data_IF_207625574613
#
_entry.id   IF_207625574613
#
_cell.length_a   1.000
_cell.length_b   1.000
_cell.length_c   1.000
_cell.angle_alpha   90.00
_cell.angle_beta   90.00
_cell.angle_gamma   90.00
#
_symmetry.space_group_name_H-M   'P 1'
#
loop_
_entity.id
_entity.type
_entity.pdbx_description
1 polymer ?
#
# COMPACT_ATOMS: atom_id res chain seq x y z
N UNK A 1 -36.19 -16.00 33.67
CA UNK A 1 -35.30 -15.52 34.94
C UNK A 1 -33.97 -15.84 34.80
N UNK A 2 -32.82 -15.36 34.71
CA UNK A 2 -31.52 -15.34 34.86
C UNK A 2 -31.08 -14.42 35.70
N UNK A 3 -31.14 -14.20 36.27
CA UNK A 3 -29.91 -13.56 37.54
C UNK A 3 -29.76 -14.78 38.60
N UNK A 4 -29.01 -15.77 38.84
CA UNK A 4 -28.99 -16.70 39.53
C UNK A 4 -27.89 -16.40 40.73
N UNK A 5 -27.38 -15.14 41.13
CA UNK A 5 -26.56 -14.71 41.97
C UNK A 5 -27.47 -13.70 42.82
N UNK A 6 -27.92 -13.11 42.26
CA UNK A 6 -28.73 -11.69 43.05
C UNK A 6 -30.34 -12.58 43.74
N UNK A 7 -30.68 -13.81 42.40
CA UNK A 7 -32.12 -14.11 43.37
C UNK A 7 -31.53 -15.32 44.20
N UNK A 8 -30.40 -15.85 44.67
CA UNK A 8 -30.23 -16.48 45.56
C UNK A 8 -30.79 -16.19 47.44
N UNK A 9 -30.88 -15.24 47.16
CA UNK A 9 -31.21 -14.38 48.57
C UNK A 9 -32.66 -14.66 48.75
N UNK A 10 -33.43 -14.19 47.83
CA UNK A 10 -34.57 -14.13 47.49
C UNK A 10 -36.03 -15.19 47.20
N UNK A 11 -36.95 -15.81 47.96
CA UNK A 11 -37.53 -16.95 48.12
C UNK A 11 -38.74 -16.27 47.22
N UNK A 12 -39.32 -17.23 46.39
CA UNK A 12 -40.17 -17.27 45.13
C UNK A 12 -41.69 -17.27 45.71
N UNK A 13 -41.94 -16.74 47.15
CA UNK A 13 -43.19 -17.18 47.92
C UNK A 13 -43.55 -15.41 47.71
N UNK A 14 -44.57 -14.98 48.24
CA UNK A 14 -45.29 -14.04 48.34
C UNK A 14 -44.51 -13.26 49.76
N UNK A 15 -43.95 -13.99 50.75
CA UNK A 15 -42.86 -13.87 52.17
C UNK A 15 -42.01 -13.00 51.58
N UNK A 16 -41.36 -13.31 50.15
CA UNK A 16 -40.20 -12.98 49.48
C UNK A 16 -40.51 -11.05 49.02
N UNK A 17 -41.67 -10.62 48.97
CA UNK A 17 -42.19 -9.76 48.00
C UNK A 17 -41.12 -8.22 48.60
N UNK A 18 -40.94 -8.32 49.87
CA UNK A 18 -40.38 -7.25 50.55
C UNK A 18 -38.40 -7.37 50.31
N UNK A 19 -37.89 -8.44 49.66
CA UNK A 19 -36.63 -8.50 49.46
C UNK A 19 -36.60 -7.84 47.84
N UNK A 20 -37.51 -8.58 47.03
CA UNK A 20 -37.92 -7.99 45.50
C UNK A 20 -37.73 -6.39 45.56
N UNK A 21 -38.86 -6.16 46.49
CA UNK A 21 -38.53 -4.28 46.60
C UNK A 21 -37.74 -3.71 46.87
N UNK A 22 -36.67 -4.04 48.31
CA UNK A 22 -35.52 -3.94 48.39
C UNK A 22 -34.71 -3.62 46.86
N UNK A 23 -34.24 -4.74 46.59
CA UNK A 23 -33.65 -4.90 45.28
C UNK A 23 -34.57 -3.56 43.99
N UNK A 24 -35.48 -3.70 43.57
CA UNK A 24 -36.18 -2.81 42.92
C UNK A 24 -35.82 -1.35 43.39
N UNK A 25 -35.85 -0.79 45.09
CA UNK A 25 -35.60 0.38 45.42
C UNK A 25 -33.89 0.68 45.04
N UNK A 26 -33.53 -0.27 45.65
CA UNK A 26 -31.76 0.09 45.07
C UNK A 26 -31.22 0.18 43.47
N UNK A 27 -32.03 -0.51 42.67
CA UNK A 27 -31.88 -0.75 41.26
C UNK A 27 -32.36 1.04 40.66
N UNK A 28 -33.31 1.42 41.32
CA UNK A 28 -34.23 2.64 40.91
C UNK A 28 -33.09 3.82 41.56
N UNK A 29 -32.63 3.69 42.76
CA UNK A 29 -31.78 4.67 43.45
C UNK A 29 -30.36 4.53 42.89
N UNK A 30 -29.74 3.44 42.13
CA UNK A 30 -28.34 3.44 41.82
C UNK A 30 -28.62 3.91 40.19
N UNK A 31 -30.08 4.63 39.71
CA UNK A 31 -30.60 5.08 38.57
C UNK A 31 -30.12 4.22 37.15
N UNK A 32 -30.62 2.95 37.41
CA UNK A 32 -29.84 1.95 36.23
C UNK A 32 -30.41 2.51 35.12
N UNK A 33 -32.13 2.54 34.96
CA UNK A 33 -33.03 2.73 33.90
C UNK A 33 -32.38 4.09 33.03
N UNK A 34 -31.66 4.99 34.08
CA UNK A 34 -31.29 6.23 33.15
C UNK A 34 -29.89 5.91 32.57
N UNK A 35 -28.99 5.16 33.56
CA UNK A 35 -27.93 4.94 33.23
C UNK A 35 -27.85 4.17 31.92
N UNK A 36 -28.88 3.04 31.65
CA UNK A 36 -29.16 2.06 30.61
C UNK A 36 -29.91 2.91 29.79
N UNK A 37 -30.35 3.86 29.49
CA UNK A 37 -30.79 4.69 28.44
C UNK A 37 -29.98 5.71 27.60
N UNK A 38 -29.36 6.18 28.64
CA UNK A 38 -28.16 7.06 28.21
C UNK A 38 -26.73 6.08 27.38
N UNK A 39 -26.76 4.98 27.98
CA UNK A 39 -25.58 3.55 27.39
C UNK A 39 -26.36 4.25 26.20
N UNK A 40 -27.63 3.38 25.94
CA UNK A 40 -27.88 3.02 24.22
C UNK A 40 -28.09 4.43 23.67
N UNK A 41 -28.09 5.68 24.22
CA UNK A 41 -28.33 7.24 23.27
C UNK A 41 -26.67 7.31 22.86
N UNK A 42 -25.67 7.03 23.67
CA UNK A 42 -23.96 6.80 23.63
C UNK A 42 -23.93 5.93 22.15
N UNK A 43 -24.24 4.67 22.75
CA UNK A 43 -24.18 3.53 21.57
C UNK A 43 -24.59 4.14 20.13
N UNK A 44 -26.08 4.91 20.21
CA UNK A 44 -26.66 5.13 18.94
C UNK A 44 -25.37 6.23 18.16
N UNK A 45 -25.31 7.44 19.08
CA UNK A 45 -24.57 8.75 18.38
C UNK A 45 -23.20 8.49 17.64
N UNK A 46 -22.18 8.01 18.80
CA UNK A 46 -20.91 8.01 18.59
C UNK A 46 -20.23 6.65 17.61
N UNK A 47 -20.55 5.17 17.96
CA UNK A 47 -20.64 4.27 17.83
C UNK A 47 -21.00 4.19 16.47
N UNK A 48 -22.02 4.24 15.64
CA UNK A 48 -22.91 3.97 14.42
C UNK A 48 -21.59 4.96 13.89
N UNK A 49 -21.90 6.35 13.73
CA UNK A 49 -20.75 6.97 12.81
C UNK A 49 -19.13 6.85 12.82
N UNK A 50 -19.12 6.37 13.58
CA UNK A 50 -17.73 5.68 13.75
C UNK A 50 -17.14 4.16 13.17
N UNK A 51 -18.01 3.25 13.34
CA UNK A 51 -18.05 1.74 12.90
C UNK A 51 -18.40 2.01 11.63
N UNK A 52 -19.46 2.60 10.92
CA UNK A 52 -19.93 3.16 9.37
C UNK A 52 -18.58 3.45 8.85
N UNK A 53 -17.95 4.89 9.31
CA UNK A 53 -17.07 5.28 8.59
C UNK A 53 -15.82 4.18 8.55
N UNK A 54 -16.18 3.28 9.30
CA UNK A 54 -14.53 2.13 9.58
C UNK A 54 -14.65 1.24 8.10
N UNK A 55 -16.28 1.03 8.41
CA UNK A 55 -16.75 -0.31 7.67
C UNK A 55 -16.31 0.70 5.81
N UNK A 56 -16.87 1.53 5.68
CA UNK A 56 -16.91 2.27 4.43
C UNK A 56 -15.23 2.41 3.86
N UNK A 57 -14.60 2.86 4.80
CA UNK A 57 -12.81 2.88 4.42
C UNK A 57 -12.41 1.61 4.16
N UNK A 58 -12.29 0.41 4.85
CA UNK A 58 -12.22 -0.75 4.41
C UNK A 58 -12.40 -1.42 3.37
N UNK A 59 -14.17 -1.63 3.09
CA UNK A 59 -14.65 -1.52 1.69
C UNK A 59 -14.47 -0.61 0.83
N UNK A 60 -14.11 0.58 0.68
CA UNK A 60 -13.62 1.38 -0.43
C UNK A 60 -11.88 1.15 -0.50
N UNK A 61 -10.98 1.10 0.12
CA UNK A 61 -10.12 0.97 0.22
C UNK A 61 -9.40 -0.24 -1.13
N UNK A 62 -9.82 -1.02 -1.67
CA UNK A 62 -9.81 -1.96 -2.75
C UNK A 62 -9.41 -0.90 -3.99
N UNK A 63 -10.94 0.05 -3.92
CA UNK A 63 -11.64 0.52 -5.21
C UNK A 63 -10.54 1.63 -5.36
N UNK A 64 -10.23 2.28 -4.11
CA UNK A 64 -9.29 3.12 -4.08
C UNK A 64 -7.95 2.85 -5.12
N UNK A 65 -7.14 2.02 -4.52
CA UNK A 65 -6.16 1.28 -5.35
C UNK A 65 -5.80 1.04 -6.48
N UNK A 66 -7.04 0.35 -6.91
CA UNK A 66 -7.59 0.51 -8.11
C UNK A 66 -7.44 1.93 -8.94
N UNK A 67 -8.27 2.93 -8.85
CA UNK A 67 -8.28 4.32 -9.37
C UNK A 67 -6.87 4.82 -9.44
N UNK A 68 -6.09 4.71 -8.01
CA UNK A 68 -4.76 5.21 -8.30
C UNK A 68 -3.71 4.11 -9.09
N UNK A 69 -3.67 2.70 -9.31
CA UNK A 69 -2.84 2.31 -10.26
C UNK A 69 -3.52 2.59 -11.64
N UNK A 70 -4.76 3.07 -12.30
CA UNK A 70 -5.23 3.12 -13.32
C UNK A 70 -3.97 4.31 -14.17
N UNK A 71 -4.08 5.75 -13.74
CA UNK A 71 -2.67 6.12 -14.34
C UNK A 71 -1.18 5.94 -14.74
N UNK A 72 -0.71 5.05 -13.86
CA UNK A 72 0.35 3.87 -14.18
C UNK A 72 -0.12 3.66 -15.01
N UNK A 73 -0.96 2.49 -15.49
CA UNK A 73 -1.37 1.41 -16.32
C UNK A 73 -1.51 2.19 -17.73
N UNK A 74 -1.95 3.84 -17.53
CA UNK A 74 -2.28 4.44 -19.13
C UNK A 74 -0.78 4.70 -19.50
N UNK A 75 0.76 5.08 -18.53
CA UNK A 75 1.47 5.56 -18.56
C UNK A 75 2.45 4.41 -19.58
N UNK A 76 2.24 3.16 -18.54
CA UNK A 76 2.71 1.88 -19.16
C UNK A 76 2.26 1.24 -20.44
N UNK A 77 1.20 1.54 -20.63
CA UNK A 77 0.71 1.07 -22.52
C UNK A 77 1.28 1.83 -23.39
N UNK A 78 2.09 3.20 -23.14
CA UNK A 78 2.82 3.89 -23.68
C UNK A 78 4.19 3.45 -23.77
N UNK A 79 4.35 2.88 -23.07
CA UNK A 79 5.92 2.48 -22.63
C UNK A 79 6.09 0.55 -23.77
N UNK A 80 6.21 0.50 -24.28
CA UNK A 80 6.58 -0.89 -24.83
C UNK A 80 7.59 -1.93 -24.21
N UNK A 81 7.11 -2.82 -23.81
CA UNK A 81 8.21 -4.30 -22.74
C UNK A 81 8.32 -4.79 -23.76
N UNK A 82 8.26 -5.13 -24.96
CA UNK A 82 8.39 -5.78 -26.01
C UNK A 82 8.07 -5.53 -27.29
N UNK A 83 8.51 -6.24 -28.69
CA UNK A 83 7.81 -5.64 -29.46
C UNK A 83 6.22 -6.01 -29.74
N UNK A 84 5.60 -5.20 -30.22
CA UNK A 84 4.07 -5.41 -30.09
C UNK A 84 3.63 -5.23 -28.38
N UNK A 85 4.17 -5.92 -27.23
CA UNK A 85 3.39 -6.18 -25.86
C UNK A 85 3.81 -4.45 -25.31
N UNK A 86 3.03 -4.89 -24.36
CA UNK A 86 3.11 -3.73 -22.86
C UNK A 86 2.76 -4.47 -21.37
N UNK A 87 2.92 -3.65 -20.79
CA UNK A 87 2.32 -4.34 -19.00
C UNK A 87 1.43 -3.73 -18.64
N UNK A 88 0.44 -4.33 -17.90
CA UNK A 88 -0.29 -4.01 -17.24
C UNK A 88 -0.40 -4.19 -15.68
N UNK A 89 -0.73 -3.32 -14.59
CA UNK A 89 -0.66 -4.35 -13.04
C UNK A 89 -2.55 -3.88 -13.35
N UNK A 90 -2.56 -5.51 -13.07
CA UNK A 90 -4.27 -5.79 -12.34
C UNK A 90 -4.00 -6.14 -10.73
N UNK A 91 -4.78 -5.18 -10.33
CA UNK A 91 -5.52 -5.32 -9.12
C UNK A 91 -6.44 -6.09 -9.17
N UNK A 92 -6.51 -7.23 -8.41
CA UNK A 92 -7.13 -7.95 -7.70
C UNK A 92 -7.67 -8.05 -6.31
N UNK A 93 -9.06 -8.07 -6.16
CA UNK A 93 -9.38 -7.38 -4.36
C UNK A 93 -9.18 -9.01 -4.16
N UNK A 94 -8.71 -9.48 -3.23
CA UNK A 94 -8.27 -10.42 -2.17
C UNK A 94 -8.65 -10.32 -0.65
N UNK A 95 -9.92 -10.39 0.05
CA UNK A 95 -10.22 -10.17 1.55
C UNK A 95 -10.10 -11.52 1.98
N UNK A 96 -9.40 -11.55 3.16
CA UNK A 96 -9.29 -12.78 4.10
C UNK A 96 -10.73 -13.06 4.13
N UNK A 97 -11.43 -14.34 4.74
CA UNK A 97 -12.48 -14.83 4.86
C UNK A 97 -12.63 -14.18 6.18
N UNK A 98 -12.08 -13.63 7.17
CA UNK A 98 -12.17 -13.11 8.87
C UNK A 98 -12.14 -11.76 8.55
N UNK A 99 -11.41 -10.60 7.44
CA UNK A 99 -11.87 -9.89 7.37
C UNK A 99 -13.37 -9.43 6.87
N UNK A 100 -13.84 -10.39 5.72
CA UNK A 100 -15.10 -10.19 5.43
C UNK A 100 -16.09 -10.62 6.31
N UNK A 101 -16.01 -11.24 7.30
CA UNK A 101 -17.19 -11.83 9.10
C UNK A 101 -16.95 -10.33 9.31
N UNK A 102 -15.98 -9.78 9.59
CA UNK A 102 -15.19 -8.56 10.40
C UNK A 102 -16.52 -7.25 9.63
N UNK A 103 -16.25 -7.20 8.43
CA UNK A 103 -17.07 -6.38 7.79
C UNK A 103 -18.88 -6.69 7.66
N UNK A 104 -18.94 -7.71 8.46
CA UNK A 104 -20.44 -8.36 8.00
C UNK A 104 -20.83 -8.05 9.56
N UNK A 105 -20.01 -8.27 10.56
CA UNK A 105 -20.04 -7.78 12.19
C UNK A 105 -20.42 -6.32 12.42
N UNK A 106 -19.60 -5.46 11.66
CA UNK A 106 -19.79 -3.66 11.29
C UNK A 106 -21.25 -3.36 10.84
N UNK A 107 -21.66 -4.36 9.49
CA UNK A 107 -22.38 -4.38 8.90
C UNK A 107 -23.86 -4.55 9.70
N UNK A 108 -23.82 -5.66 10.63
CA UNK A 108 -25.25 -5.84 11.41
C UNK A 108 -25.08 -4.90 12.55
N UNK A 109 -24.30 -4.64 13.56
CA UNK A 109 -23.98 -3.05 13.96
C UNK A 109 -24.22 -1.86 13.43
N UNK A 110 -24.42 -1.37 12.07
CA UNK A 110 -24.83 -0.58 11.87
C UNK A 110 -26.03 -1.02 10.86
N UNK A 111 -26.73 -1.89 10.81
CA UNK A 111 -27.84 -2.10 9.77
C UNK A 111 -29.51 -2.18 11.21
N UNK A 112 -30.09 -1.21 10.21
CA UNK A 112 -31.67 -0.61 10.68
C UNK A 112 -31.54 0.16 11.86
N UNK A 113 -31.55 1.66 12.01
CA UNK A 113 -31.34 2.48 12.41
C UNK A 113 -32.58 2.77 13.29
N UNK A 114 -33.95 2.44 12.46
CA UNK A 114 -35.12 2.32 12.80
C UNK A 114 -36.24 1.03 14.23
N UNK A 115 -34.93 0.19 14.53
CA UNK A 115 -35.75 -0.68 15.18
C UNK A 115 -35.67 -0.84 16.24
N UNK A 116 -34.77 0.30 17.16
CA UNK A 116 -34.41 0.30 18.33
C UNK A 116 -35.48 0.12 19.15
N UNK A 117 -37.06 0.66 18.38
CA UNK A 117 -38.10 1.48 19.76
C UNK A 117 -38.83 -0.18 19.66
N UNK A 118 -38.57 -1.20 18.92
CA UNK A 118 -39.33 -2.90 18.85
C UNK A 118 -39.15 -3.93 19.35
N UNK A 119 -37.77 -3.33 19.36
CA UNK A 119 -37.16 -5.06 20.26
C UNK A 119 -35.84 -4.73 20.57
N UNK A 120 -36.21 -4.90 22.49
CA UNK A 120 -34.72 -4.78 23.27
C UNK A 120 -33.75 -5.75 23.08
N UNK A 121 -34.18 -7.48 22.15
CA UNK A 121 -33.91 -8.58 22.30
C UNK A 121 -32.79 -8.28 21.03
N UNK A 122 -33.36 -7.34 20.20
CA UNK A 122 -32.16 -6.93 18.49
C UNK A 122 -31.25 -6.07 18.89
N UNK A 123 -31.38 -5.17 20.14
CA UNK A 123 -30.52 -4.15 20.43
C UNK A 123 -29.21 -4.41 21.18
N UNK A 124 -30.03 -5.48 22.42
CA UNK A 124 -29.14 -6.34 23.36
C UNK A 124 -27.72 -7.15 21.97
N UNK A 125 -28.50 -8.21 21.23
CA UNK A 125 -27.40 -8.94 20.33
C UNK A 125 -26.65 -8.19 19.64
N UNK A 126 -27.12 -6.91 19.15
CA UNK A 126 -26.04 -6.05 18.62
C UNK A 126 -24.79 -5.02 19.48
N UNK A 127 -25.40 -5.25 20.63
CA UNK A 127 -24.25 -4.60 21.36
C UNK A 127 -23.40 -5.70 22.19
N UNK A 128 -23.77 -7.23 22.05
CA UNK A 128 -22.88 -8.33 21.89
C UNK A 128 -21.27 -8.46 21.09
N UNK A 129 -22.25 -7.86 19.70
CA UNK A 129 -21.51 -8.10 18.55
C UNK A 129 -20.25 -6.87 18.90
N UNK A 130 -20.95 -5.62 19.26
CA UNK A 130 -20.21 -4.68 19.28
C UNK A 130 -19.07 -4.47 20.17
N UNK A 131 -19.28 -5.42 21.09
CA UNK A 131 -18.48 -5.40 22.91
C UNK A 131 -17.75 -6.72 22.53
N UNK A 132 -17.70 -7.58 21.74
CA UNK A 132 -16.90 -8.57 21.02
C UNK A 132 -15.18 -7.70 20.22
N UNK A 133 -16.13 -7.10 19.47
CA UNK A 133 -15.05 -6.63 18.33
C UNK A 133 -14.54 -5.43 18.95
N UNK A 134 -15.24 -5.05 19.85
CA UNK A 134 -13.72 -3.75 20.68
C UNK A 134 -13.19 -4.48 21.54
N UNK A 135 -13.60 -5.32 22.02
CA UNK A 135 -12.35 -6.51 23.23
C UNK A 135 -11.48 -6.71 22.33
N UNK A 136 -11.89 -7.40 21.23
CA UNK A 136 -10.85 -8.60 20.43
C UNK A 136 -9.93 -7.25 19.48
N UNK A 137 -10.30 -5.93 19.35
CA UNK A 137 -9.42 -4.60 18.64
C UNK A 137 -8.53 -4.56 19.90
N UNK A 138 -8.82 -4.07 20.77
CA UNK A 138 -8.58 -3.53 21.66
C UNK A 138 -7.37 -4.67 22.67
N UNK A 139 -7.81 -6.16 22.44
CA UNK A 139 -7.13 -7.10 23.25
C UNK A 139 -5.43 -7.01 22.49
N UNK A 140 -4.64 -7.46 23.60
CA UNK A 140 -2.85 -7.46 23.13
C UNK A 140 -2.44 -9.10 23.16
N UNK A 141 -3.64 -10.06 22.83
CA UNK A 141 -3.21 -11.34 22.61
C UNK A 141 -2.57 -11.56 21.10
N UNK A 142 -1.86 -12.60 21.21
CA UNK A 142 -1.32 -12.71 19.83
C UNK A 142 -2.00 -12.89 18.79
N UNK A 143 -3.11 -14.14 19.29
CA UNK A 143 -3.97 -13.94 18.00
C UNK A 143 -5.29 -13.35 17.50
N UNK A 144 -5.33 -11.97 18.52
CA UNK A 144 -5.90 -11.13 18.27
C UNK A 144 -5.21 -9.68 17.57
N UNK A 145 -3.85 -9.36 17.69
CA UNK A 145 -3.18 -9.00 16.88
C UNK A 145 -3.09 -9.00 15.41
N UNK A 146 -2.92 -10.56 15.50
CA UNK A 146 -2.97 -11.02 14.02
C UNK A 146 -4.51 -11.18 13.26
N UNK A 147 -5.56 -11.09 13.59
CA UNK A 147 -6.95 -11.08 13.42
C UNK A 147 -7.09 -9.53 12.98
N UNK A 148 -6.62 -8.59 13.96
CA UNK A 148 -6.63 -6.61 13.99
C UNK A 148 -5.74 -6.77 12.66
N UNK A 149 -4.79 -7.42 12.73
CA UNK A 149 -3.70 -6.69 11.32
C UNK A 149 -4.33 -7.62 9.66
N UNK A 150 -4.99 -8.62 9.94
CA UNK A 150 -5.97 -9.54 8.92
C UNK A 150 -7.46 -8.22 8.36
N UNK A 151 -8.04 -7.69 9.48
CA UNK A 151 -9.42 -7.16 9.29
C UNK A 151 -8.95 -5.60 8.85
N UNK A 152 -7.90 -5.12 9.41
CA UNK A 152 -7.59 -3.45 9.68
C UNK A 152 -6.76 -2.59 8.36
N UNK A 153 -5.58 -4.06 7.76
CA UNK A 153 -4.31 -3.48 7.33
C UNK A 153 -5.36 -3.65 5.81
N UNK A 154 -5.42 -3.22 5.11
CA UNK A 154 -6.18 -2.85 3.65
C UNK A 154 -5.43 -3.38 2.63
N UNK A 155 -4.00 -3.25 2.59
CA UNK A 155 -3.08 -3.94 1.85
C UNK A 155 -2.72 -5.55 1.75
N UNK A 156 -3.41 -5.65 3.09
CA UNK A 156 -4.03 -7.44 2.63
C UNK A 156 -4.80 -7.78 2.01
N UNK A 157 -5.76 -6.69 1.47
CA UNK A 157 -7.40 -7.08 0.88
C UNK A 157 -6.76 -7.05 -0.71
N UNK A 158 -5.97 -6.42 -1.53
CA UNK A 158 -5.82 -6.42 -2.59
C UNK A 158 -4.27 -7.49 -2.95
N UNK A 159 -4.17 -8.31 -4.52
CA UNK A 159 -3.02 -8.86 -4.83
C UNK A 159 -2.97 -7.91 -6.04
N UNK A 160 -1.63 -7.80 -6.53
CA UNK A 160 -1.09 -7.20 -7.82
C UNK A 160 -0.80 -8.64 -8.65
N UNK A 161 -1.00 -8.25 -9.86
CA UNK A 161 -0.07 -9.04 -11.21
C UNK A 161 0.14 -8.48 -12.42
N UNK A 162 1.20 -8.48 -12.17
CA UNK A 162 1.86 -7.87 -14.01
C UNK A 162 1.38 -8.37 -15.08
N UNK A 163 0.80 -8.53 -15.77
CA UNK A 163 0.10 -8.67 -17.58
C UNK A 163 1.27 -8.29 -18.40
N UNK A 164 1.45 -9.48 -19.05
CA UNK A 164 2.16 -8.77 -20.34
C UNK A 164 0.85 -8.88 -21.38
N UNK A 165 0.43 -7.85 -22.18
CA UNK A 165 -0.66 -7.94 -23.08
C UNK A 165 0.10 -7.71 -24.28
N UNK A 166 -0.36 -8.25 -25.14
CA UNK A 166 -0.43 -7.91 -27.22
C UNK A 166 -0.80 -6.42 -27.82
N UNK A 167 -0.51 -5.90 -28.71
CA UNK A 167 -1.72 -4.78 -28.66
C UNK A 167 -3.17 -4.90 -29.04
N UNK A 168 -3.90 -6.01 -29.56
CA UNK A 168 -4.66 -6.95 -29.56
C UNK A 168 -5.80 -6.73 -28.57
N UNK A 169 -4.20 -6.23 -27.30
CA UNK A 169 -4.95 -6.61 -25.91
C UNK A 169 -4.75 -7.68 -25.13
N UNK A 170 -5.02 -9.04 -25.58
CA UNK A 170 -4.75 -10.55 -25.33
C UNK A 170 -3.68 -10.62 -24.69
N UNK A 171 -3.82 -11.09 -23.15
CA UNK A 171 -2.51 -11.60 -22.51
C UNK A 171 -2.09 -13.06 -22.44
N UNK A 172 -0.60 -11.98 -23.13
CA UNK A 172 0.30 -13.22 -23.56
C UNK A 172 0.95 -14.32 -22.14
N UNK A 173 1.20 -13.41 -21.10
CA UNK A 173 1.88 -13.90 -20.03
C UNK A 173 1.60 -13.30 -18.94
N UNK A 174 1.94 -13.66 -17.48
CA UNK A 174 1.66 -13.51 -16.08
C UNK A 174 2.44 -13.32 -15.18
N UNK A 175 2.58 -12.46 -14.65
CA UNK A 175 3.66 -12.24 -13.22
C UNK A 175 3.01 -11.90 -11.91
N UNK A 176 3.47 -13.16 -11.27
CA UNK A 176 2.86 -12.96 -9.59
C UNK A 176 4.08 -12.89 -9.13
N UNK A 177 4.24 -11.64 -7.82
CA UNK A 177 5.15 -11.01 -7.06
C UNK A 177 6.34 -12.31 -6.37
N UNK A 178 5.82 -13.53 -6.50
CA UNK A 178 6.19 -14.44 -5.81
C UNK A 178 7.10 -15.72 -6.27
N UNK A 179 6.83 -16.43 -7.33
CA UNK A 179 6.97 -17.39 -8.16
C UNK A 179 7.68 -17.55 -9.33
N UNK A 180 9.18 -17.87 -9.18
CA UNK A 180 9.64 -18.73 -10.05
C UNK A 180 10.07 -19.27 -11.67
N UNK A 181 10.34 -17.82 -12.76
CA UNK A 181 10.95 -17.87 -13.97
C UNK A 181 12.17 -17.50 -14.29
N UNK A 182 12.72 -17.39 -15.45
CA UNK A 182 14.04 -16.69 -15.67
C UNK A 182 14.82 -15.71 -15.43
N UNK A 183 15.48 -15.91 -15.07
CA UNK A 183 16.45 -14.53 -14.53
C UNK A 183 16.18 -12.88 -15.09
N UNK A 184 16.59 -13.09 -16.19
CA UNK A 184 16.07 -11.75 -16.99
C UNK A 184 14.55 -11.22 -16.81
N UNK A 185 13.67 -11.87 -16.92
CA UNK A 185 11.85 -11.80 -16.81
C UNK A 185 11.59 -10.97 -15.85
N UNK A 186 12.36 -11.76 -14.48
CA UNK A 186 12.29 -11.51 -12.82
C UNK A 186 13.32 -10.08 -12.34
N UNK A 187 14.13 -9.55 -13.55
CA UNK A 187 14.25 -8.15 -13.19
C UNK A 187 13.43 -6.98 -13.94
N UNK A 188 13.34 -7.46 -14.94
CA UNK A 188 12.74 -6.32 -15.64
C UNK A 188 11.39 -6.51 -14.98
N UNK A 189 10.60 -7.28 -14.07
CA UNK A 189 8.99 -7.07 -13.49
C UNK A 189 9.76 -6.11 -12.32
N UNK A 190 10.80 -6.24 -11.49
CA UNK A 190 11.70 -5.43 -10.47
C UNK A 190 11.49 -4.20 -11.27
N UNK A 191 12.29 -3.76 -12.08
CA UNK A 191 12.59 -1.80 -12.37
C UNK A 191 11.13 -1.62 -12.51
N UNK A 192 10.39 -2.05 -13.24
CA UNK A 192 8.77 -1.82 -13.73
C UNK A 192 8.20 -1.61 -12.22
N UNK A 193 7.68 -2.56 -11.05
CA UNK A 193 7.39 -2.60 -10.11
C UNK A 193 7.69 -1.30 -9.49
N UNK A 194 9.20 -1.24 -9.66
CA UNK A 194 9.45 0.13 -8.65
C UNK A 194 9.05 1.28 -9.24
N UNK A 195 9.52 1.20 -10.21
CA UNK A 195 8.91 2.45 -11.23
C UNK A 195 7.18 3.19 -11.34
N UNK A 196 6.56 1.95 -11.20
CA UNK A 196 5.02 1.86 -11.23
C UNK A 196 5.17 1.98 -9.09
N UNK A 197 5.60 1.44 -8.38
CA UNK A 197 5.31 1.59 -6.80
C UNK A 197 5.99 3.43 -6.50
N UNK A 198 7.36 3.88 -6.98
CA UNK A 198 7.15 5.19 -7.27
C UNK A 198 6.32 6.09 -7.51
N UNK A 199 5.83 5.90 -8.27
CA UNK A 199 4.64 6.81 -9.22
C UNK A 199 3.32 6.48 -8.14
N UNK A 200 3.04 5.34 -7.58
CA UNK A 200 2.13 5.31 -6.90
C UNK A 200 2.41 5.82 -5.76
N UNK A 201 3.28 6.01 -5.08
CA UNK A 201 3.70 6.82 -3.77
C UNK A 201 3.91 7.81 -3.88
N UNK A 202 4.64 8.88 -5.10
CA UNK A 202 5.14 10.04 -5.35
C UNK A 202 4.07 10.68 -6.30
N UNK A 203 3.10 10.27 -6.84
CA UNK A 203 1.61 11.02 -7.13
C UNK A 203 0.99 11.49 -6.30
N UNK A 204 0.65 12.86 -5.96
CA UNK A 204 -0.71 13.11 -5.82
C UNK A 204 -1.79 13.68 -6.31
N UNK A 205 -2.99 13.01 -5.58
CA UNK A 205 -3.97 12.51 -6.47
C UNK A 205 -4.47 13.39 -7.76
N UNK A 206 -3.93 14.92 -7.67
CA UNK A 206 -4.50 15.71 -8.99
C UNK A 206 -3.12 16.29 -9.93
N UNK A 207 -2.35 15.43 -9.96
CA UNK A 207 -0.90 16.16 -10.82
C UNK A 207 -0.58 15.28 -11.89
N UNK A 208 -0.39 15.40 -13.13
CA UNK A 208 0.13 14.44 -14.17
C UNK A 208 1.20 14.48 -14.10
N UNK A 209 2.46 15.41 -13.09
CA UNK A 209 4.06 15.26 -12.93
C UNK A 209 4.13 14.93 -11.37
N UNK A 210 4.96 14.29 -11.25
CA UNK A 210 5.43 13.91 -9.65
C UNK A 210 5.78 15.16 -8.93
N UNK A 211 5.08 16.00 -8.07
CA UNK A 211 5.58 17.24 -7.31
C UNK A 211 6.98 17.33 -6.76
N UNK A 212 7.82 15.51 -6.94
CA UNK A 212 8.71 16.09 -6.38
C UNK A 212 9.32 13.85 -7.07
N UNK A 213 10.60 14.27 -7.79
CA UNK A 213 10.73 12.79 -8.71
C UNK A 213 12.18 12.77 -9.25
N UNK A 214 13.27 13.45 -8.41
CA UNK A 214 14.57 12.91 -8.62
C UNK A 214 14.59 11.68 -8.12
N UNK A 215 15.13 10.53 -8.85
CA UNK A 215 15.46 9.55 -8.71
C UNK A 215 17.15 9.36 -8.97
N UNK A 216 17.56 9.05 -7.97
CA UNK A 216 19.44 8.69 -7.93
C UNK A 216 19.63 7.42 -7.92
N UNK A 217 20.17 7.31 -9.05
CA UNK A 217 20.60 5.51 -9.46
C UNK A 217 22.25 5.80 -9.20
N UNK A 218 22.59 4.93 -7.86
CA UNK A 218 23.91 4.42 -8.29
C UNK A 218 24.00 3.40 -8.89
N UNK A 219 25.63 2.91 -9.53
CA UNK A 219 25.58 2.24 -10.03
C UNK A 219 24.76 1.81 -10.99
N UNK A 220 24.23 2.31 -12.06
CA UNK A 220 22.91 2.64 -12.68
C UNK A 220 23.28 1.76 -13.79
N UNK A 221 22.81 0.46 -13.90
CA UNK A 221 22.40 -0.76 -14.57
C UNK A 221 23.72 -1.02 -15.41
N UNK A 222 24.83 -1.25 -14.29
CA UNK A 222 26.12 -1.93 -14.86
C UNK A 222 26.59 -3.12 -15.18
N UNK A 223 25.40 -4.19 -14.68
CA UNK A 223 25.58 -5.70 -15.08
C UNK A 223 24.49 -5.91 -16.01
N UNK A 224 23.52 -5.01 -16.47
CA UNK A 224 21.95 -5.10 -17.37
C UNK A 224 22.43 -4.78 -18.75
N UNK A 225 21.93 -6.03 -19.79
CA UNK A 225 21.51 -5.79 -20.89
C UNK A 225 21.33 -4.17 -21.13
N UNK A 226 22.04 -4.08 -22.24
CA UNK A 226 21.16 -2.43 -23.27
C UNK A 226 20.05 -2.33 -23.31
N UNK A 227 19.06 -3.33 -23.97
CA UNK A 227 18.12 -3.36 -23.92
C UNK A 227 17.34 -3.20 -22.89
N UNK A 228 17.92 -3.34 -21.91
CA UNK A 228 17.02 -3.53 -20.59
C UNK A 228 17.24 -2.14 -19.63
N UNK A 229 18.53 -1.46 -19.85
CA UNK A 229 18.60 -0.05 -19.19
C UNK A 229 17.96 0.86 -20.41
N UNK A 230 17.95 0.63 -21.51
CA UNK A 230 16.81 1.38 -22.56
C UNK A 230 15.19 1.57 -21.72
N UNK A 231 15.34 0.20 -21.67
CA UNK A 231 13.43 0.25 -20.81
C UNK A 231 13.26 0.63 -19.52
N UNK A 232 14.20 0.90 -18.90
CA UNK A 232 14.16 1.15 -17.72
C UNK A 232 13.95 2.71 -17.43
N UNK A 233 14.86 3.63 -18.48
CA UNK A 233 14.82 4.77 -18.65
C UNK A 233 13.84 5.37 -19.58
N UNK A 234 13.24 4.63 -20.50
CA UNK A 234 11.82 5.00 -21.68
C UNK A 234 10.65 4.76 -20.04
N UNK A 235 10.71 3.96 -19.41
CA UNK A 235 9.18 4.05 -18.36
C UNK A 235 9.90 5.29 -17.12
N UNK A 236 10.81 5.70 -16.62
CA UNK A 236 11.24 6.55 -15.69
C UNK A 236 10.70 8.00 -16.35
N UNK A 237 11.26 8.46 -17.78
CA UNK A 237 11.27 9.49 -18.92
C UNK A 237 9.54 9.31 -18.74
N UNK A 238 8.85 8.86 -19.11
CA UNK A 238 7.32 8.56 -18.98
C UNK A 238 6.66 8.95 -18.48
N UNK A 239 7.50 8.25 -16.87
CA UNK A 239 6.33 8.96 -15.58
C UNK A 239 6.68 9.90 -15.03
N UNK A 240 7.49 11.17 -15.87
CA UNK A 240 8.56 12.40 -15.40
C UNK A 240 9.55 12.69 -14.77
N UNK A 241 9.91 11.45 -14.02
CA UNK A 241 11.12 11.39 -12.88
C UNK A 241 12.21 12.18 -13.88
N UNK A 242 12.88 12.98 -13.01
CA UNK A 242 14.05 13.62 -13.29
C UNK A 242 15.12 12.57 -13.00
N UNK A 243 15.88 12.08 -14.01
CA UNK A 243 17.15 11.18 -13.43
C UNK A 243 18.57 11.67 -12.92
N UNK A 244 18.92 10.85 -11.85
CA UNK A 244 20.66 11.58 -11.74
C UNK A 244 21.11 10.06 -11.65
N UNK A 245 21.88 10.04 -12.86
CA UNK A 245 22.79 8.47 -13.30
C UNK A 245 24.23 8.53 -12.34
N UNK A 246 24.48 7.68 -11.58
CA UNK A 246 26.42 7.56 -11.72
C UNK A 246 26.47 6.25 -11.52
N UNK A 247 27.08 5.99 -13.07
CA UNK A 247 27.56 4.98 -13.83
C UNK A 247 29.04 5.23 -14.27
N UNK A 248 29.94 3.72 -14.73
CA UNK A 248 30.84 3.77 -15.34
C UNK A 248 30.92 3.90 -16.60
N UNK A 249 32.19 4.35 -17.50
CA UNK A 249 31.58 5.06 -18.73
C UNK A 249 31.02 4.12 -19.69
N UNK A 250 31.01 3.17 -19.63
CA UNK A 250 30.43 1.84 -20.09
C UNK A 250 29.47 1.92 -21.29
N UNK A 251 28.16 2.60 -20.76
CA UNK A 251 26.95 3.07 -21.07
C UNK A 251 26.55 4.19 -22.11
N UNK A 252 27.26 5.07 -22.07
CA UNK A 252 27.28 6.34 -22.52
C UNK A 252 25.80 6.62 -23.54
N UNK A 253 26.29 5.91 -24.91
CA UNK A 253 25.73 5.95 -26.23
C UNK A 253 24.28 5.76 -25.38
N UNK A 254 23.81 4.92 -24.71
CA UNK A 254 22.09 4.66 -24.03
C UNK A 254 21.57 5.49 -23.19
N UNK A 255 22.41 6.32 -22.31
CA UNK A 255 21.81 7.45 -21.87
C UNK A 255 21.44 8.82 -22.29
N UNK A 256 22.72 9.42 -23.47
CA UNK A 256 22.38 10.24 -24.16
C UNK A 256 21.22 10.81 -24.52
N UNK A 257 20.33 9.63 -24.92
CA UNK A 257 18.63 9.78 -25.36
C UNK A 257 17.93 10.19 -24.34
N UNK A 258 18.01 10.39 -23.04
CA UNK A 258 17.35 10.46 -21.84
C UNK A 258 17.85 11.58 -21.34
N UNK A 259 19.65 12.05 -21.22
CA UNK A 259 19.85 13.44 -20.12
C UNK A 259 21.03 14.04 -20.54
N UNK A 260 20.53 15.57 -20.27
CA UNK A 260 20.94 16.97 -20.75
C UNK A 260 22.12 17.09 -20.33
N UNK A 261 22.69 16.72 -19.25
CA UNK A 261 24.13 16.95 -19.26
C UNK A 261 25.08 15.44 -18.49
N UNK A 262 26.16 15.91 -18.78
CA UNK A 262 26.94 14.71 -18.00
C UNK A 262 28.72 15.74 -17.35
N UNK A 263 28.69 15.50 -16.39
CA UNK A 263 30.13 15.64 -14.81
C UNK A 263 30.39 14.17 -14.68
N UNK A 264 31.81 14.58 -15.46
CA UNK A 264 32.68 13.54 -15.10
C UNK A 264 33.49 14.22 -13.55
N UNK A 265 33.56 13.32 -12.61
CA UNK A 265 34.46 12.95 -11.57
C UNK A 265 35.75 12.12 -11.36
N UNK A 266 36.63 12.97 -11.37
CA UNK A 266 38.44 12.12 -11.16
C UNK A 266 38.37 12.42 -9.97
N UNK A 267 39.12 11.21 -9.36
CA UNK A 267 39.25 11.47 -7.86
C UNK A 267 41.27 10.99 -7.80
N UNK A 268 41.91 12.14 -7.59
CA UNK A 268 42.99 11.82 -8.18
C UNK A 268 43.89 11.67 -6.89
N UNK A 269 45.03 10.84 -6.61
CA UNK A 269 45.36 9.79 -5.58
C UNK A 269 44.67 9.01 -4.61
N UNK A 270 43.25 9.07 -4.80
CA UNK A 270 42.09 8.57 -4.27
C UNK A 270 41.99 9.68 -2.57
N UNK A 271 42.26 11.09 -2.96
CA UNK A 271 42.45 12.13 -2.14
C UNK A 271 41.41 13.41 -2.38
N UNK A 272 41.63 13.75 -3.62
CA UNK A 272 40.50 14.55 -4.34
C UNK A 272 40.22 14.32 -5.19
N UNK A 273 38.52 15.15 -5.12
CA UNK A 273 37.46 14.61 -5.80
C UNK A 273 37.45 15.48 -6.43
N UNK A 274 37.34 15.66 -7.47
CA UNK A 274 37.16 17.05 -8.98
C UNK A 274 35.60 16.11 -9.55
N UNK A 275 34.99 17.05 -9.93
CA UNK A 275 33.61 17.28 -10.64
C UNK A 275 33.67 18.20 -12.03
N UNK A 276 33.71 17.86 -13.17
CA UNK A 276 34.06 18.99 -14.84
C UNK A 276 33.01 18.81 -15.18
N UNK A 277 31.82 19.55 -15.53
CA UNK A 277 30.81 19.34 -16.49
C UNK A 277 31.52 19.19 -18.03
N UNK A 278 30.93 17.95 -18.75
CA UNK A 278 31.51 18.25 -20.07
C UNK A 278 30.60 17.86 -21.04
N UNK A 279 30.68 17.54 -22.15
CA UNK A 279 29.68 17.51 -23.50
C UNK A 279 29.94 15.80 -23.61
N UNK A 280 28.48 15.79 -24.24
CA UNK A 280 28.40 13.88 -24.77
C UNK A 280 29.71 13.85 -25.56
N UNK A 281 30.22 14.29 -26.16
CA UNK A 281 31.21 14.20 -27.23
C UNK A 281 32.70 14.05 -26.71
N UNK A 282 32.78 14.69 -25.67
CA UNK A 282 34.27 15.06 -24.74
C UNK A 282 34.27 13.60 -23.57
N UNK A 283 33.00 13.26 -23.45
CA UNK A 283 32.72 11.89 -22.36
C UNK A 283 32.92 10.68 -23.63
N UNK A 284 32.96 10.91 -24.67
CA UNK A 284 32.78 9.27 -25.64
C UNK A 284 34.62 9.24 -25.96
N UNK A 285 35.19 10.75 -26.04
CA UNK A 285 36.23 10.86 -26.36
C UNK A 285 37.04 10.18 -25.04
N UNK A 286 36.24 10.04 -23.91
CA UNK A 286 37.26 9.19 -22.33
C UNK A 286 37.23 8.12 -22.53
N UNK A 287 35.78 7.47 -23.39
CA UNK A 287 35.41 5.80 -23.09
C UNK A 287 36.13 5.41 -24.08
N UNK A 288 36.53 6.25 -24.96
CA UNK A 288 37.19 5.84 -26.38
C UNK A 288 38.40 5.43 -26.83
N UNK A 289 39.58 6.13 -25.53
CA UNK A 289 40.62 6.42 -25.42
C UNK A 289 41.37 5.31 -24.46
N UNK A 290 41.13 4.18 -23.80
CA UNK A 290 41.64 3.35 -22.64
C UNK A 290 41.53 2.28 -23.62
N UNK A 291 43.21 2.15 -23.80
CA UNK A 291 43.29 1.22 -24.07
C UNK A 291 44.09 -0.33 -23.17
N UNK A 292 43.29 -1.25 -22.49
CA UNK A 292 43.50 -1.62 -21.20
C UNK A 292 44.85 -1.75 -20.68
N UNK A 293 45.92 -1.59 -21.39
CA UNK A 293 47.32 -1.98 -20.86
C UNK A 293 48.34 -1.03 -20.53
N UNK A 294 47.57 0.47 -20.50
CA UNK A 294 48.22 2.06 -20.47
C UNK A 294 47.33 2.72 -19.30
N UNK A 295 46.23 1.87 -18.64
CA UNK A 295 45.60 2.86 -17.66
C UNK A 295 46.24 3.40 -16.64
N UNK A 296 46.75 4.06 -16.18
CA UNK A 296 47.28 4.56 -15.02
C UNK A 296 46.60 4.12 -14.29
N UNK A 297 47.33 3.26 -12.31
CA UNK A 297 46.08 2.94 -11.22
C UNK A 297 45.16 4.20 -10.81
N UNK A 298 44.09 4.90 -11.38
CA UNK A 298 43.27 5.78 -10.86
C UNK A 298 41.93 5.35 -11.36
N UNK A 299 41.62 5.29 -9.55
CA UNK A 299 40.28 4.88 -8.85
C UNK A 299 39.17 5.72 -9.11
N UNK A 300 38.14 4.84 -9.57
CA UNK A 300 36.92 5.28 -10.00
C UNK A 300 36.58 6.86 -10.46
N UNK A 301 36.07 6.78 -11.92
CA UNK A 301 36.13 7.69 -12.90
C UNK A 301 33.86 7.50 -12.81
N UNK A 302 33.20 8.29 -11.94
CA UNK A 302 32.28 8.33 -12.05
C UNK A 302 31.98 9.32 -12.86
N UNK A 303 30.95 8.94 -13.45
CA UNK A 303 29.48 10.41 -13.98
C UNK A 303 28.73 10.44 -13.66
N UNK A 304 28.55 11.82 -13.32
CA UNK A 304 27.42 12.33 -12.48
C UNK A 304 26.54 12.63 -13.77
N UNK A 305 24.75 11.97 -14.07
CA UNK A 305 24.39 12.68 -14.86
C UNK A 305 23.17 13.23 -14.37
N UNK A 306 23.13 14.63 -15.26
CA UNK A 306 21.83 15.38 -14.18
C UNK A 306 20.79 15.87 -15.67
N UNK A 307 19.50 15.64 -15.28
CA UNK A 307 18.61 15.82 -16.58
C UNK A 307 17.72 17.37 -16.22
N UNK A 308 17.19 18.18 -16.69
CA UNK A 308 16.83 19.80 -16.92
C UNK A 308 15.58 19.50 -17.72
#
# INVERSE_FOLDING_TARGET
MEWPAEASEATADVGGRGEYLRILERLRADRLPDFEQRFFDMLREQSQQNVGLLAERIRSAPREVKNRVAPINDSLRRSPFSPGRHLEIRVDPSRPAVAQDFLNDLQSITADVLAFEDDREEAERRFQVLHRVMTQLGSSEAADRSWRTQCLDTRRHVKFLGLERDVDGVVVDWHESGQGRSGGQKQKLVVFCLAAALRYQLARESEEVPTYGSIVMDEAFDKSDVTFTRMALDIFAEFGFHMILATPLKMLQVLEDYVGGVALVTCQDGQDSHATPVTWEEARRHDGGADPKDAPDTSAETLFEVTT
#
